data_IF_350644964228
#
_entry.id   IF_350644964228
#
_cell.length_a   1.000
_cell.length_b   1.000
_cell.length_c   1.000
_cell.angle_alpha   90.00
_cell.angle_beta   90.00
_cell.angle_gamma   90.00
#
_symmetry.space_group_name_H-M   'P 1'
#
loop_
_entity.id
_entity.type
_entity.pdbx_description
1 polymer ?
#
# COMPACT_ATOMS: atom_id res chain seq x y z
N UNK A 1 26.94 -53.21 -21.79
CA UNK A 1 26.44 -54.36 -21.30
C UNK A 1 25.59 -54.04 -21.13
N UNK A 2 24.04 -54.44 -21.01
CA UNK A 2 22.86 -54.35 -19.99
C UNK A 2 21.96 -53.61 -19.52
N UNK A 3 21.13 -52.67 -19.73
CA UNK A 3 20.14 -52.28 -19.38
C UNK A 3 19.55 -52.76 -18.31
N UNK A 4 19.28 -51.97 -17.05
CA UNK A 4 17.59 -52.34 -16.47
C UNK A 4 16.86 -50.58 -16.27
N UNK A 5 15.78 -51.17 -16.66
CA UNK A 5 14.62 -50.09 -16.42
C UNK A 5 14.06 -50.68 -15.36
N UNK A 6 13.64 -50.24 -14.43
CA UNK A 6 11.96 -50.10 -12.99
C UNK A 6 11.49 -48.88 -13.45
N UNK A 7 10.29 -49.75 -13.67
CA UNK A 7 9.16 -48.81 -13.76
C UNK A 7 8.27 -48.83 -12.58
N UNK A 8 8.11 -47.64 -12.05
CA UNK A 8 7.08 -48.00 -11.04
C UNK A 8 5.50 -47.09 -11.10
N UNK A 9 4.48 -47.92 -10.59
CA UNK A 9 3.23 -47.23 -11.19
C UNK A 9 2.21 -46.13 -10.46
N UNK A 10 1.37 -45.35 -11.13
CA UNK A 10 0.69 -44.58 -10.97
C UNK A 10 -0.43 -45.37 -9.76
N UNK A 11 -0.93 -45.06 -8.59
CA UNK A 11 -2.28 -45.42 -8.50
C UNK A 11 -3.23 -43.90 -8.14
N UNK A 12 -4.21 -44.13 -9.25
CA UNK A 12 -5.30 -43.10 -9.06
C UNK A 12 -6.22 -43.45 -7.89
N UNK A 13 -6.70 -42.68 -6.63
CA UNK A 13 -7.50 -42.42 -6.05
C UNK A 13 -8.91 -41.32 -6.33
N UNK A 14 -9.51 -41.88 -7.54
CA UNK A 14 -10.78 -41.26 -7.10
C UNK A 14 -11.54 -41.19 -5.79
N UNK A 15 -12.32 -40.15 -5.14
CA UNK A 15 -12.91 -40.18 -4.36
C UNK A 15 -14.20 -39.53 -4.47
N UNK A 16 -15.59 -39.54 -5.02
CA UNK A 16 -16.55 -39.01 -5.21
C UNK A 16 -17.46 -37.54 -4.57
N UNK A 17 -17.72 -36.75 -5.36
CA UNK A 17 -18.58 -35.38 -4.92
C UNK A 17 -20.04 -35.73 -4.45
N UNK A 18 -20.56 -36.02 -3.42
CA UNK A 18 -21.89 -36.04 -2.76
C UNK A 18 -22.41 -34.60 -2.78
N UNK A 19 -23.41 -33.82 -3.43
CA UNK A 19 -23.70 -32.33 -3.55
C UNK A 19 -25.08 -32.94 -2.30
N UNK A 20 -25.15 -31.72 -1.30
CA UNK A 20 -26.88 -31.63 -1.06
C UNK A 20 -26.94 -30.16 -0.89
N UNK A 21 -28.13 -30.44 -1.70
CA UNK A 21 -28.81 -28.62 -2.18
C UNK A 21 -30.28 -28.52 -1.35
N UNK A 22 -30.06 -27.71 -0.07
CA UNK A 22 -30.79 -27.75 0.36
C UNK A 22 -31.76 -26.14 0.02
N UNK A 23 -32.75 -26.05 -0.51
CA UNK A 23 -33.70 -25.36 -0.54
C UNK A 23 -33.94 -24.52 0.70
N UNK A 24 -34.20 -23.23 0.91
CA UNK A 24 -34.85 -22.66 1.79
C UNK A 24 -36.01 -21.93 1.39
N UNK A 25 -37.51 -22.67 1.78
CA UNK A 25 -38.86 -21.74 1.43
C UNK A 25 -38.66 -20.67 2.29
N UNK A 26 -39.28 -19.29 1.52
CA UNK A 26 -39.75 -18.08 2.18
C UNK A 26 -41.35 -18.17 2.70
N UNK A 27 -41.52 -18.31 4.10
CA UNK A 27 -43.13 -18.06 4.50
C UNK A 27 -43.04 -16.92 5.26
N UNK A 28 -43.95 -15.94 4.78
CA UNK A 28 -44.36 -14.66 5.55
C UNK A 28 -46.09 -15.36 6.18
N UNK A 29 -45.38 -14.29 7.32
CA UNK A 29 -47.14 -14.49 8.10
C UNK A 29 -47.22 -13.25 8.74
N UNK A 30 -48.60 -12.78 8.85
CA UNK A 30 -49.19 -11.66 9.14
C UNK A 30 -49.18 -11.11 10.40
N UNK A 31 -49.56 -9.89 11.08
CA UNK A 31 -49.32 -9.25 11.77
C UNK A 31 -50.72 -9.56 12.75
N UNK A 32 -50.61 -9.68 13.74
CA UNK A 32 -51.93 -9.15 14.92
C UNK A 32 -51.53 -8.51 16.44
N UNK A 33 -51.79 -7.52 16.53
CA UNK A 33 -51.72 -7.38 18.43
C UNK A 33 -52.26 -7.54 18.51
N UNK A 34 -52.36 -7.88 19.94
CA UNK A 34 -52.92 -6.89 21.03
C UNK A 34 -51.83 -6.35 22.64
N UNK A 35 -52.90 -5.69 23.18
CA UNK A 35 -51.89 -5.02 23.59
C UNK A 35 -52.26 -5.58 25.29
N UNK A 36 -51.36 -5.84 26.48
CA UNK A 36 -51.53 -5.91 27.87
C UNK A 36 -50.06 -4.97 28.45
N UNK A 37 -50.77 -3.99 29.53
CA UNK A 37 -50.38 -3.33 29.94
C UNK A 37 -49.91 -4.14 31.51
N UNK A 38 -48.28 -4.65 31.81
CA UNK A 38 -47.58 -5.02 33.53
C UNK A 38 -47.07 -5.77 33.07
N UNK A 39 -46.08 -5.33 32.54
CA UNK A 39 -44.33 -6.62 32.80
C UNK A 39 -43.28 -5.67 33.06
N UNK A 40 -43.00 -5.64 34.44
CA UNK A 40 -41.74 -5.27 34.41
C UNK A 40 -40.41 -6.34 34.62
N UNK A 41 -39.94 -6.26 33.50
CA UNK A 41 -39.04 -6.74 32.24
C UNK A 41 -37.73 -5.94 32.39
N UNK A 42 -37.05 -6.05 33.37
CA UNK A 42 -35.75 -5.65 33.24
C UNK A 42 -34.83 -5.35 32.05
N UNK A 43 -34.94 -4.51 31.42
CA UNK A 43 -34.10 -4.40 30.32
C UNK A 43 -32.35 -4.71 30.57
N UNK A 44 -32.08 -5.99 29.82
CA UNK A 44 -31.01 -6.32 30.05
C UNK A 44 -30.33 -5.70 28.43
N UNK A 45 -29.85 -4.96 29.34
CA UNK A 45 -28.84 -4.07 28.16
C UNK A 45 -28.26 -5.13 27.54
N UNK A 46 -28.36 -5.88 26.21
CA UNK A 46 -27.26 -6.44 25.45
C UNK A 46 -26.74 -5.52 24.57
N UNK A 47 -24.46 -5.82 25.62
CA UNK A 47 -23.75 -5.18 25.03
C UNK A 47 -23.71 -5.60 23.72
N UNK A 48 -24.07 -5.15 23.22
CA UNK A 48 -23.47 -5.49 21.40
C UNK A 48 -21.77 -5.53 21.74
N UNK A 49 -21.68 -6.98 21.29
CA UNK A 49 -20.22 -7.10 21.02
C UNK A 49 -20.24 -6.94 19.82
N UNK A 50 -18.60 -5.79 19.69
CA UNK A 50 -18.58 -5.06 18.34
C UNK A 50 -17.70 -6.90 18.05
N UNK A 51 -18.41 -7.29 17.15
CA UNK A 51 -17.71 -8.35 15.84
C UNK A 51 -16.15 -7.92 15.51
N UNK A 52 -15.24 -8.10 16.03
CA UNK A 52 -13.89 -8.17 15.88
C UNK A 52 -13.80 -8.64 14.35
N UNK A 53 -13.64 -7.69 13.36
CA UNK A 53 -13.39 -8.06 12.17
C UNK A 53 -12.13 -9.32 12.16
N UNK A 54 -12.17 -9.98 12.18
CA UNK A 54 -11.23 -11.22 11.63
C UNK A 54 -10.85 -11.18 10.16
N UNK A 55 -9.93 -10.10 9.95
CA UNK A 55 -9.32 -10.07 8.54
C UNK A 55 -8.47 -11.29 8.33
N UNK A 56 -9.23 -11.74 7.06
CA UNK A 56 -8.40 -13.64 6.82
C UNK A 56 -7.30 -12.61 5.58
N UNK A 57 -6.20 -13.59 5.75
CA UNK A 57 -4.79 -13.58 4.88
C UNK A 57 -5.54 -13.21 3.54
N UNK A 58 -6.13 -13.91 3.46
CA UNK A 58 -6.80 -13.78 1.72
C UNK A 58 -7.44 -12.61 1.12
N UNK A 59 -8.08 -11.71 2.20
CA UNK A 59 -8.94 -10.50 2.09
C UNK A 59 -7.71 -9.61 1.87
N UNK A 60 -6.56 -9.53 2.42
CA UNK A 60 -5.52 -8.56 2.40
C UNK A 60 -4.81 -8.23 0.81
N UNK A 61 -5.17 -9.29 -0.08
CA UNK A 61 -4.72 -8.73 -1.46
C UNK A 61 -5.58 -7.67 -2.20
N UNK A 62 -5.99 -7.41 -1.88
CA UNK A 62 -7.33 -6.41 -2.28
C UNK A 62 -7.06 -4.94 -1.42
N UNK A 63 -6.54 -4.93 -0.15
CA UNK A 63 -6.57 -4.02 0.62
C UNK A 63 -5.25 -3.67 0.79
N UNK A 64 -4.95 -2.71 0.83
CA UNK A 64 -3.99 -1.92 0.93
C UNK A 64 -3.63 -0.85 2.05
N UNK A 65 -4.16 -0.64 2.60
CA UNK A 65 -4.33 0.33 3.70
C UNK A 65 -5.79 -0.67 5.00
N UNK A 66 -4.98 -0.79 6.65
CA UNK A 66 -5.72 -1.14 7.43
C UNK A 66 -5.90 -0.48 8.56
N UNK A 67 -6.79 -0.09 9.29
CA UNK A 67 -6.96 0.27 10.87
C UNK A 67 -5.77 0.02 12.10
N UNK A 68 -5.43 0.78 13.14
CA UNK A 68 -4.63 0.29 13.54
C UNK A 68 -5.06 -1.23 14.44
N UNK A 69 -6.48 -1.04 14.80
CA UNK A 69 -6.96 -2.57 15.02
C UNK A 69 -6.41 -3.83 14.08
N UNK A 70 -7.15 -3.20 12.92
CA UNK A 70 -6.51 -4.73 12.51
C UNK A 70 -5.06 -4.78 11.95
N UNK A 71 -4.17 -4.10 12.21
CA UNK A 71 -2.92 -3.78 12.11
C UNK A 71 -2.14 -4.31 13.22
N UNK A 72 -3.12 -4.24 14.33
CA UNK A 72 -2.78 -4.93 15.84
C UNK A 72 -2.78 -6.52 16.05
N UNK A 73 -4.18 -7.21 15.15
CA UNK A 73 -4.70 -8.09 14.78
C UNK A 73 -3.58 -8.89 14.18
N UNK A 74 -2.87 -8.49 12.72
CA UNK A 74 -2.20 -9.04 12.02
C UNK A 74 -0.81 -9.77 12.99
N UNK A 75 -0.41 -8.40 13.21
CA UNK A 75 0.67 -8.18 13.88
C UNK A 75 0.54 -9.36 15.27
N UNK A 76 -0.34 -9.78 16.12
CA UNK A 76 -0.47 -10.89 17.34
C UNK A 76 -0.50 -11.94 16.11
N UNK A 77 -0.95 -12.31 15.18
CA UNK A 77 -0.89 -13.17 13.98
C UNK A 77 0.55 -13.48 13.66
N UNK A 78 1.69 -12.92 13.79
CA UNK A 78 3.19 -12.92 13.33
C UNK A 78 3.10 -12.60 12.17
N UNK A 79 2.49 -11.16 11.81
CA UNK A 79 2.55 -10.56 10.60
C UNK A 79 4.07 -10.10 11.12
N UNK A 80 5.15 -9.74 9.83
CA UNK A 80 6.20 -9.02 10.16
C UNK A 80 6.13 -7.42 9.99
N UNK A 81 6.46 -6.11 11.07
CA UNK A 81 6.88 -5.10 10.95
C UNK A 81 7.76 -4.37 10.67
N UNK A 82 7.42 -3.79 9.52
CA UNK A 82 8.32 -2.82 8.85
C UNK A 82 8.14 -1.41 9.51
N UNK A 83 9.29 -0.86 10.08
CA UNK A 83 9.22 0.87 10.51
C UNK A 83 10.09 1.92 9.85
N UNK A 84 9.20 2.02 9.05
CA UNK A 84 10.06 3.16 8.20
C UNK A 84 9.90 4.60 8.48
N UNK A 85 9.98 4.91 9.67
CA UNK A 85 10.10 6.39 10.05
C UNK A 85 11.36 6.52 9.89
N UNK A 86 12.02 8.04 10.25
CA UNK A 86 13.67 8.63 10.66
C UNK A 86 13.53 7.64 11.71
N UNK A 87 15.03 8.11 12.12
CA UNK A 87 15.92 7.40 13.41
C UNK A 87 15.20 7.91 14.22
N UNK A 88 15.34 9.24 14.48
CA UNK A 88 15.40 9.79 15.84
C UNK A 88 13.79 9.28 16.69
N UNK A 89 12.69 9.14 15.41
CA UNK A 89 11.59 8.66 15.69
C UNK A 89 11.42 7.35 15.91
N UNK A 90 11.94 6.64 15.36
CA UNK A 90 12.66 5.21 16.18
C UNK A 90 13.01 5.20 17.61
N UNK A 91 14.05 5.80 17.75
CA UNK A 91 14.82 5.74 18.95
C UNK A 91 13.90 6.30 20.45
N UNK A 92 12.59 7.26 19.76
CA UNK A 92 11.53 7.40 20.82
C UNK A 92 10.75 6.24 20.58
N UNK A 93 10.93 5.07 19.97
CA UNK A 93 9.69 4.27 20.43
C UNK A 93 9.42 3.57 18.90
N UNK A 94 9.41 1.98 19.09
CA UNK A 94 8.72 1.50 17.91
C UNK A 94 7.89 0.58 18.22
N UNK A 95 6.98 -0.75 18.05
CA UNK A 95 6.62 -1.47 18.19
C UNK A 95 7.59 -2.69 18.40
N UNK A 96 7.26 -3.60 19.57
CA UNK A 96 8.13 -4.56 19.71
C UNK A 96 8.34 -5.84 18.61
N UNK A 97 9.53 -6.32 17.94
CA UNK A 97 9.96 -6.74 17.31
C UNK A 97 9.62 -6.31 15.76
N UNK A 98 9.34 -4.99 15.83
CA UNK A 98 9.47 -4.18 14.37
C UNK A 98 11.18 -4.26 13.70
N UNK A 99 11.12 -4.24 12.85
CA UNK A 99 12.44 -3.73 11.45
C UNK A 99 12.75 -2.67 11.25
N UNK A 100 13.59 -1.49 11.92
CA UNK A 100 13.95 -0.29 11.54
C UNK A 100 14.70 -0.03 9.70
N UNK A 101 13.44 -0.12 8.97
CA UNK A 101 14.51 -0.12 7.67
C UNK A 101 14.28 1.67 6.79
N UNK A 102 14.73 1.89 6.09
CA UNK A 102 14.74 3.06 4.97
C UNK A 102 14.25 2.50 3.52
N UNK A 103 13.13 3.06 2.59
CA UNK A 103 13.24 2.82 1.49
C UNK A 103 14.54 3.47 0.58
N UNK A 104 15.58 3.69 1.13
CA UNK A 104 16.66 4.20 0.14
C UNK A 104 17.99 2.30 0.24
N UNK A 105 17.36 1.88 1.19
CA UNK A 105 17.73 0.56 1.18
C UNK A 105 17.24 -0.76 0.08
N UNK A 106 16.11 -0.19 -0.55
CA UNK A 106 15.63 -0.77 -1.97
C UNK A 106 15.89 -0.08 -3.36
N UNK A 107 16.28 0.91 -2.71
CA UNK A 107 16.03 1.97 -4.45
C UNK A 107 17.99 2.32 -5.06
N UNK A 108 17.70 2.65 -5.90
CA UNK A 108 18.71 2.91 -6.69
C UNK A 108 19.77 4.57 -6.04
N UNK A 109 21.29 4.55 -5.58
CA UNK A 109 21.65 5.58 -4.78
C UNK A 109 21.93 6.68 -5.67
N UNK A 110 22.31 6.54 -7.13
CA UNK A 110 22.64 7.32 -8.08
C UNK A 110 21.85 8.35 -8.68
N UNK A 111 21.80 9.88 -8.95
CA UNK A 111 21.28 10.56 -9.93
C UNK A 111 21.29 10.15 -11.11
N UNK A 112 20.49 10.34 -11.78
CA UNK A 112 19.01 10.69 -11.85
C UNK A 112 18.15 9.38 -11.36
N UNK A 113 18.70 8.33 -10.90
CA UNK A 113 17.46 7.15 -10.62
C UNK A 113 17.48 6.59 -9.23
N UNK A 114 17.46 7.32 -8.36
CA UNK A 114 17.45 7.15 -6.91
C UNK A 114 16.39 6.69 -6.11
N UNK A 115 15.17 7.55 -7.00
CA UNK A 115 13.51 7.40 -6.95
C UNK A 115 13.39 5.56 -7.45
N UNK A 116 14.64 5.32 -8.37
CA UNK A 116 13.86 3.69 -8.85
C UNK A 116 14.34 2.86 -7.93
N UNK A 117 13.86 1.51 -8.06
CA UNK A 117 14.05 0.55 -7.37
C UNK A 117 15.14 -0.42 -7.98
N UNK A 118 16.11 -0.83 -6.91
CA UNK A 118 17.07 -1.57 -7.36
C UNK A 118 17.01 -2.58 -8.74
N UNK A 119 17.95 -2.31 -9.96
CA UNK A 119 17.89 -2.92 -10.97
C UNK A 119 18.09 -4.41 -11.06
N UNK A 120 19.35 -4.67 -9.82
CA UNK A 120 19.68 -6.24 -9.42
C UNK A 120 18.75 -6.53 -8.68
N UNK A 121 17.72 -7.57 -9.11
CA UNK A 121 16.33 -8.53 -8.68
C UNK A 121 17.31 -9.16 -7.26
N UNK A 122 18.30 -9.99 -7.33
CA UNK A 122 19.00 -10.74 -6.81
C UNK A 122 19.02 -9.72 -5.05
N UNK A 123 20.24 -8.89 -5.26
CA UNK A 123 20.45 -8.26 -4.41
C UNK A 123 19.10 -7.40 -3.45
N UNK A 124 17.74 -7.07 -4.49
CA UNK A 124 16.78 -6.55 -3.85
C UNK A 124 15.86 -7.65 -3.34
N UNK A 125 15.74 -8.76 -3.66
CA UNK A 125 15.91 -10.02 -2.91
C UNK A 125 16.08 -10.25 -1.29
N UNK A 126 17.40 -10.68 -2.01
CA UNK A 126 18.24 -10.34 -0.48
C UNK A 126 17.84 -9.18 0.54
N UNK A 127 18.21 -8.26 -0.20
CA UNK A 127 17.90 -6.99 1.04
C UNK A 127 16.62 -7.53 1.69
N UNK A 128 14.89 -7.88 1.23
CA UNK A 128 14.09 -8.20 1.75
C UNK A 128 13.93 -9.57 2.68
N UNK A 129 14.79 -10.38 2.49
CA UNK A 129 14.99 -11.30 3.33
C UNK A 129 15.40 -10.84 4.38
N UNK A 130 16.73 -10.28 4.23
CA UNK A 130 17.44 -9.58 5.53
C UNK A 130 16.29 -9.58 6.02
N UNK A 131 15.70 -8.24 5.80
CA UNK A 131 14.30 -8.04 6.99
C UNK A 131 12.95 -8.52 7.05
N UNK A 132 13.06 -9.80 7.44
CA UNK A 132 12.36 -11.15 7.48
C UNK A 132 11.21 -11.11 6.58
N UNK A 133 11.04 -10.26 5.36
CA UNK A 133 10.13 -10.61 4.39
C UNK A 133 10.19 -12.03 4.22
N UNK A 134 8.72 -12.73 4.82
CA UNK A 134 8.30 -14.12 4.18
C UNK A 134 6.84 -13.96 3.10
N UNK A 135 7.06 -14.99 2.49
CA UNK A 135 6.24 -15.25 0.86
C UNK A 135 4.82 -15.01 1.75
N UNK A 136 4.80 -15.91 2.52
CA UNK A 136 3.43 -16.36 3.59
C UNK A 136 2.62 -15.28 4.46
N UNK A 137 3.57 -14.51 5.07
CA UNK A 137 3.28 -13.55 6.30
C UNK A 137 3.06 -12.47 6.02
N UNK A 138 2.44 -11.73 6.34
CA UNK A 138 1.63 -10.26 6.28
C UNK A 138 2.90 -9.53 6.52
N UNK A 139 2.67 -8.39 5.93
CA UNK A 139 3.58 -7.60 6.32
C UNK A 139 2.87 -6.25 6.55
N UNK A 140 2.96 -5.26 7.80
CA UNK A 140 2.78 -4.32 8.39
C UNK A 140 3.92 -3.56 7.93
N UNK A 141 3.19 -1.95 7.24
CA UNK A 141 3.82 -1.11 7.28
C UNK A 141 4.14 0.48 8.00
N UNK A 142 4.48 0.72 8.81
CA UNK A 142 4.92 1.49 9.83
C UNK A 142 5.16 2.56 9.14
N UNK A 143 4.72 4.14 8.93
CA UNK A 143 4.99 5.12 9.06
C UNK A 143 4.89 6.14 9.58
N UNK A 144 4.67 8.19 9.32
CA UNK A 144 4.63 8.63 10.42
C UNK A 144 3.82 10.07 9.19
N UNK A 145 2.89 9.87 9.05
CA UNK A 145 1.82 10.49 8.08
C UNK A 145 1.76 11.78 8.16
N UNK A 146 2.01 12.60 9.15
CA UNK A 146 1.97 13.84 9.63
C UNK A 146 3.62 14.37 9.52
N UNK A 147 4.91 13.81 9.87
CA UNK A 147 6.29 14.40 9.82
C UNK A 147 6.82 13.60 8.39
N UNK A 148 6.44 12.65 8.16
CA UNK A 148 7.17 11.73 7.24
C UNK A 148 6.58 12.34 5.56
N UNK A 149 7.45 11.36 4.63
CA UNK A 149 7.12 12.13 2.92
C UNK A 149 5.84 10.69 2.33
N UNK A 150 5.83 9.80 3.10
CA UNK A 150 5.01 9.16 2.86
C UNK A 150 5.46 6.94 2.45
N UNK A 151 6.66 7.27 3.60
CA UNK A 151 7.48 6.28 3.24
C UNK A 151 7.27 5.01 3.82
N UNK A 152 5.69 4.73 4.15
CA UNK A 152 4.70 3.64 4.30
C UNK A 152 4.33 3.25 2.99
N UNK A 153 3.81 3.96 2.41
CA UNK A 153 2.96 3.86 1.34
C UNK A 153 3.77 3.64 0.54
N UNK A 154 4.91 4.41 0.19
CA UNK A 154 6.67 3.45 -0.91
C UNK A 154 6.62 2.29 -0.66
N UNK A 155 7.14 1.92 0.85
CA UNK A 155 7.17 0.51 0.93
C UNK A 155 5.86 0.06 0.75
N UNK A 156 4.58 0.05 1.18
CA UNK A 156 3.75 -0.68 0.56
C UNK A 156 3.34 -1.14 -1.23
N UNK A 157 3.34 0.17 -2.30
CA UNK A 157 4.04 0.25 -3.14
C UNK A 157 5.13 -0.56 -3.90
N UNK A 158 6.05 -0.25 -3.38
CA UNK A 158 6.98 -1.51 -3.70
C UNK A 158 6.72 -2.74 -3.26
N UNK A 159 6.75 -3.83 -2.33
CA UNK A 159 6.33 -4.94 -1.78
C UNK A 159 5.01 -5.63 -3.08
N UNK A 160 4.58 -4.79 -3.23
CA UNK A 160 3.05 -5.09 -3.90
C UNK A 160 3.31 -5.64 -5.19
N UNK A 161 4.44 -4.14 -5.70
CA UNK A 161 4.61 -4.22 -6.95
C UNK A 161 5.76 -5.80 -7.62
N UNK A 162 6.46 -5.85 -6.24
CA UNK A 162 7.20 -7.01 -5.99
C UNK A 162 7.08 -8.57 -6.26
N UNK A 163 5.17 -8.43 -5.84
CA UNK A 163 4.79 -9.84 -5.65
C UNK A 163 4.15 -10.39 -4.63
N UNK A 164 4.26 -9.16 -3.28
CA UNK A 164 4.30 -9.60 -1.68
C UNK A 164 2.92 -8.67 -1.44
N UNK A 165 1.28 -9.63 -2.32
CA UNK A 165 0.36 -9.28 -2.01
C UNK A 165 -0.51 -9.25 -0.53
N UNK A 166 0.50 -9.22 0.48
CA UNK A 166 -0.20 -9.02 1.76
C UNK A 166 0.55 -8.44 2.47
N UNK A 167 0.80 -6.95 2.07
CA UNK A 167 1.59 -5.71 2.84
C UNK A 167 0.69 -4.65 2.34
N UNK A 168 0.72 -4.32 3.78
CA UNK A 168 -0.57 -3.14 4.16
C UNK A 168 0.49 -1.83 4.66
N UNK A 169 -0.26 -0.73 4.31
CA UNK A 169 0.15 0.09 5.43
C UNK A 169 -1.07 0.55 6.40
N UNK A 170 -0.86 1.07 7.67
CA UNK A 170 -1.15 1.59 8.66
C UNK A 170 -2.19 3.13 8.83
N UNK A 171 -3.06 3.22 9.11
CA UNK A 171 -3.95 4.47 8.73
C UNK A 171 -3.51 5.11 9.93
N UNK A 172 -3.29 6.28 9.85
CA UNK A 172 -2.54 7.06 11.19
C UNK A 172 -1.29 6.58 11.57
N UNK A 173 -0.47 5.83 10.71
CA UNK A 173 0.98 5.26 10.90
C UNK A 173 1.23 4.47 12.76
N UNK A 174 2.02 4.99 12.90
CA UNK A 174 2.63 4.90 13.83
C UNK A 174 2.13 5.15 15.52
N UNK A 175 1.52 6.59 15.07
CA UNK A 175 1.02 7.57 16.11
C UNK A 175 -0.53 6.68 16.33
N UNK A 176 -1.03 6.55 15.42
CA UNK A 176 -2.62 5.77 15.78
C UNK A 176 -2.15 4.25 16.26
N UNK A 177 -1.12 3.61 15.92
CA UNK A 177 -0.67 2.36 16.49
C UNK A 177 -0.15 1.81 17.55
N UNK A 178 0.58 3.17 18.42
CA UNK A 178 0.84 3.45 19.36
C UNK A 178 -0.73 3.68 20.20
N UNK A 179 -1.45 3.74 20.09
CA UNK A 179 -2.49 4.00 21.12
C UNK A 179 -3.28 2.83 21.49
N UNK A 180 -3.28 1.51 20.20
CA UNK A 180 -3.18 0.31 20.74
C UNK A 180 -2.85 -0.46 21.57
N UNK A 181 -3.27 -1.63 22.43
CA UNK A 181 -2.59 -2.00 23.24
C UNK A 181 -1.93 -3.17 22.06
N UNK A 182 -0.81 -2.84 22.12
CA UNK A 182 1.16 -3.43 21.58
C UNK A 182 2.10 -3.51 22.63
N UNK A 183 2.94 -4.67 22.33
CA UNK A 183 4.42 -4.23 23.38
C UNK A 183 5.09 -3.13 22.55
N UNK A 184 5.58 -2.13 23.25
CA UNK A 184 6.41 -1.34 22.75
C UNK A 184 7.83 -1.69 22.88
N UNK A 185 8.95 -1.02 22.49
CA UNK A 185 10.57 -0.67 22.78
C UNK A 185 10.84 -0.13 21.93
N UNK A 186 12.33 0.47 22.82
CA UNK A 186 13.20 1.53 22.38
C UNK A 186 14.67 0.91 21.62
N UNK A 187 14.42 -0.74 21.66
CA UNK A 187 15.52 -1.27 21.21
C UNK A 187 15.35 -1.31 19.37
N UNK A 188 16.34 -0.49 18.93
CA UNK A 188 16.33 -0.76 16.80
C UNK A 188 17.05 -1.95 16.61
N UNK A 189 16.41 -2.71 16.03
CA UNK A 189 16.67 -3.74 15.27
C UNK A 189 16.50 -3.41 13.38
N UNK A 190 17.91 -3.64 13.09
CA UNK A 190 18.00 -3.27 11.43
C UNK A 190 17.58 -4.88 10.65
N UNK A 191 17.58 -5.56 11.35
CA UNK A 191 17.73 -7.03 10.48
C UNK A 191 16.66 -8.25 11.56
N UNK A 192 16.12 -9.05 11.03
CA UNK A 192 14.87 -9.88 10.79
C UNK A 192 16.60 -10.88 12.10
N UNK A 193 15.96 -11.40 13.08
CA UNK A 193 16.58 -12.40 13.72
C UNK A 193 16.30 -13.80 12.78
N UNK A 194 15.65 -14.43 11.72
CA UNK A 194 15.24 -15.17 10.97
C UNK A 194 15.23 -14.39 9.77
N UNK A 195 15.99 -14.62 8.65
CA UNK A 195 16.05 -14.44 6.80
C UNK A 195 14.48 -14.78 6.52
N UNK A 196 14.22 -13.77 6.09
CA UNK A 196 12.68 -14.18 5.24
C UNK A 196 12.75 -15.46 3.93
N UNK A 197 11.83 -15.93 3.41
CA UNK A 197 11.80 -16.65 2.18
C UNK A 197 11.65 -16.04 0.58
N UNK A 198 10.79 -15.25 0.70
CA UNK A 198 10.33 -14.33 -0.01
C UNK A 198 11.39 -13.99 -1.39
N UNK A 199 10.56 -14.57 -2.32
CA UNK A 199 10.93 -14.26 -4.07
C UNK A 199 10.08 -13.48 -4.88
N UNK A 200 11.00 -12.25 -5.77
CA UNK A 200 10.35 -11.81 -6.50
C UNK A 200 9.46 -12.32 -7.50
N UNK A 201 8.21 -11.72 -7.81
CA UNK A 201 7.06 -11.96 -8.79
C UNK A 201 6.65 -10.94 -9.48
N UNK A 202 7.55 -9.86 -10.04
CA UNK A 202 7.32 -8.64 -10.17
C UNK A 202 5.73 -8.46 -10.99
N UNK A 203 4.95 -7.52 -10.85
CA UNK A 203 3.64 -7.05 -11.11
C UNK A 203 3.74 -5.54 -11.89
N UNK A 204 3.85 -5.26 -12.93
CA UNK A 204 3.96 -4.50 -13.39
C UNK A 204 2.59 -3.24 -13.36
N UNK A 205 1.32 -3.82 -13.17
CA UNK A 205 0.64 -3.24 -13.04
C UNK A 205 0.46 -1.69 -12.09
N UNK A 206 1.13 -1.49 -11.38
CA UNK A 206 1.38 -0.59 -10.08
C UNK A 206 3.20 0.40 -10.50
N UNK A 207 3.52 0.05 -11.32
CA UNK A 207 4.45 0.58 -12.05
C UNK A 207 4.60 1.19 -13.69
N UNK A 208 5.40 2.35 -13.74
CA UNK A 208 5.17 3.31 -15.30
C UNK A 208 6.99 3.52 -15.27
N UNK A 209 7.98 2.99 -16.33
CA UNK A 209 8.64 3.58 -17.06
C UNK A 209 8.22 5.07 -17.33
N UNK A 210 9.73 5.89 -17.63
CA UNK A 210 9.66 6.76 -18.21
C UNK A 210 9.41 7.24 -19.73
N UNK A 211 9.72 6.38 -20.60
CA UNK A 211 9.40 5.45 -21.54
C UNK A 211 8.38 5.59 -22.24
N UNK A 212 7.18 4.56 -21.13
CA UNK A 212 5.75 4.38 -21.69
C UNK A 212 4.79 5.20 -20.96
N UNK A 213 5.22 6.64 -20.05
CA UNK A 213 4.89 7.57 -19.89
C UNK A 213 4.78 8.68 -20.51
N UNK A 214 5.92 8.66 -21.04
CA UNK A 214 5.85 9.51 -22.63
C UNK A 214 5.32 9.32 -23.44
N UNK A 215 5.35 7.96 -23.96
CA UNK A 215 4.41 7.33 -24.93
C UNK A 215 2.46 7.47 -24.74
N UNK A 216 2.24 7.29 -23.16
CA UNK A 216 1.03 7.67 -23.01
C UNK A 216 0.28 9.16 -23.08
N UNK A 217 1.67 10.09 -22.86
CA UNK A 217 1.20 11.36 -23.03
C UNK A 217 0.91 11.90 -23.80
N UNK A 218 1.31 10.90 -25.11
CA UNK A 218 1.25 11.46 -26.49
C UNK A 218 -0.06 11.20 -26.99
N UNK A 219 -0.69 10.16 -26.47
CA UNK A 219 -1.71 9.73 -26.65
C UNK A 219 -3.08 10.32 -25.58
N UNK A 220 -2.68 10.52 -24.57
CA UNK A 220 -3.66 11.23 -23.65
C UNK A 220 -4.68 10.56 -23.66
N UNK A 221 -4.93 9.45 -23.95
CA UNK A 221 -5.70 8.37 -23.77
C UNK A 221 -6.31 8.35 -22.73
N UNK A 222 -7.77 8.46 -21.51
CA UNK A 222 -8.08 8.20 -20.43
C UNK A 222 -6.73 7.86 -19.39
N UNK A 223 -6.01 9.01 -19.63
CA UNK A 223 -4.52 9.21 -18.75
C UNK A 223 -4.83 10.64 -17.73
N UNK A 224 -4.88 10.30 -16.62
CA UNK A 224 -4.34 11.78 -15.96
C UNK A 224 -3.21 10.93 -15.22
N UNK A 225 -2.20 12.56 -15.29
CA UNK A 225 -0.89 12.76 -14.67
C UNK A 225 -1.58 13.17 -13.36
N UNK A 226 -0.94 12.86 -11.82
CA UNK A 226 -0.91 13.76 -10.96
C UNK A 226 0.05 13.75 -10.71
N UNK A 227 0.65 15.37 -9.74
CA UNK A 227 1.95 15.16 -9.38
C UNK A 227 1.46 15.71 -7.83
N UNK A 228 2.20 14.67 -6.64
CA UNK A 228 1.85 14.85 -5.47
C UNK A 228 2.95 15.46 -4.35
N UNK A 229 3.60 16.60 -5.25
CA UNK A 229 4.42 17.48 -4.69
C UNK A 229 3.84 18.70 -3.63
N UNK A 230 4.63 19.30 -3.47
CA UNK A 230 3.84 20.54 -2.75
C UNK A 230 3.62 21.78 -3.47
N UNK A 231 2.73 22.64 -3.76
CA UNK A 231 2.39 23.45 -4.98
C UNK A 231 3.50 24.54 -5.05
N UNK A 232 4.73 24.72 -4.11
CA UNK A 232 6.01 25.29 -4.58
C UNK A 232 6.65 24.66 -5.45
N UNK A 233 6.48 23.17 -5.58
CA UNK A 233 7.30 22.46 -6.79
C UNK A 233 6.66 22.35 -8.20
N UNK A 234 5.41 21.97 -8.20
CA UNK A 234 4.40 22.25 -9.13
C UNK A 234 4.25 23.70 -9.69
N UNK A 235 4.94 24.94 -8.81
CA UNK A 235 5.14 26.02 -9.50
C UNK A 235 6.28 26.35 -10.33
N UNK A 236 7.49 25.30 -10.31
CA UNK A 236 8.45 25.30 -10.77
C UNK A 236 9.94 25.21 -9.38
N UNK A 237 9.59 25.46 -8.04
CA UNK A 237 10.71 25.06 -6.82
C UNK A 237 11.72 24.00 -7.46
N UNK A 238 12.91 24.09 -7.17
CA UNK A 238 13.38 22.34 -7.18
C UNK A 238 14.71 22.37 -5.61
N UNK A 239 13.77 22.27 -4.87
CA UNK A 239 14.62 22.23 -3.30
C UNK A 239 14.87 20.89 -3.04
N UNK A 240 14.36 19.74 -3.99
CA UNK A 240 15.59 18.43 -3.58
C UNK A 240 16.32 18.25 -4.67
N UNK A 241 16.75 18.99 -5.15
CA UNK A 241 17.96 18.63 -6.39
C UNK A 241 16.97 18.23 -7.46
N UNK A 242 16.70 18.76 -8.01
CA UNK A 242 15.86 18.51 -9.82
C UNK A 242 16.51 19.33 -10.48
N UNK A 243 16.71 19.15 -11.74
CA UNK A 243 17.58 19.87 -12.34
C UNK A 243 17.50 20.94 -13.31
N UNK A 244 15.70 20.56 -13.67
CA UNK A 244 14.44 21.71 -13.71
C UNK A 244 13.12 21.84 -13.06
N UNK A 245 12.87 23.00 -12.99
CA UNK A 245 11.66 23.61 -11.89
C UNK A 245 10.49 22.86 -12.96
N UNK A 246 9.06 23.05 -12.65
CA UNK A 246 7.90 23.05 -13.45
C UNK A 246 7.26 21.41 -13.05
N UNK A 247 6.50 20.88 -14.07
CA UNK A 247 5.63 20.10 -13.67
C UNK A 247 5.35 19.56 -14.79
N UNK A 248 4.53 18.06 -15.14
CA UNK A 248 4.85 17.60 -16.46
C UNK A 248 3.42 18.16 -16.83
N UNK A 249 3.51 18.42 -18.09
CA UNK A 249 2.17 18.83 -18.71
C UNK A 249 1.04 18.31 -18.89
N UNK A 250 -0.10 19.21 -18.18
CA UNK A 250 -1.31 18.40 -18.02
C UNK A 250 -0.93 18.30 -16.74
N UNK A 251 -0.44 17.72 -16.12
CA UNK A 251 -0.88 17.30 -14.60
C UNK A 251 -1.14 17.94 -14.02
N UNK A 252 -2.47 17.19 -12.92
CA UNK A 252 -3.02 17.97 -11.59
C UNK A 252 -2.28 17.80 -10.65
N UNK A 253 -1.93 18.98 -9.97
CA UNK A 253 -1.46 18.85 -8.82
C UNK A 253 -2.42 18.82 -7.51
N UNK A 254 -1.97 17.64 -6.59
CA UNK A 254 -2.46 17.19 -5.28
C UNK A 254 -1.61 16.80 -4.62
N UNK A 255 -1.21 17.44 -3.75
CA UNK A 255 -0.60 16.94 -2.59
C UNK A 255 -0.97 16.39 -1.59
N UNK A 256 -0.15 15.04 -1.71
CA UNK A 256 -0.78 13.66 -1.18
C UNK A 256 -1.31 13.91 0.44
N UNK A 257 -0.89 15.15 1.03
CA UNK A 257 -1.13 15.14 2.55
C UNK A 257 -2.73 15.81 2.33
N UNK A 258 -3.40 16.26 1.16
CA UNK A 258 -4.29 16.90 0.76
C UNK A 258 -5.75 15.78 1.51
N UNK A 259 -5.05 14.63 1.06
CA UNK A 259 -6.14 13.09 1.43
C UNK A 259 -6.00 12.57 3.44
N UNK A 260 -5.12 13.35 3.86
CA UNK A 260 -4.73 13.26 5.54
C UNK A 260 -5.91 14.13 6.35
N UNK A 261 -6.20 13.62 7.22
CA UNK A 261 -6.58 14.75 8.61
C UNK A 261 -5.73 15.64 9.57
N UNK A 262 -6.37 16.35 10.22
CA UNK A 262 -4.92 17.25 11.71
C UNK A 262 -4.21 15.65 12.25
N UNK A 263 -5.16 14.79 12.46
CA UNK A 263 -4.47 13.71 12.93
C UNK A 263 -3.53 12.36 12.37
N UNK A 264 -3.17 12.96 10.84
CA UNK A 264 -2.72 11.76 9.98
C UNK A 264 -3.60 10.80 9.41
N UNK A 265 -4.27 10.42 9.52
CA UNK A 265 -5.70 9.52 8.97
C UNK A 265 -6.16 9.81 7.53
N UNK A 266 -6.62 8.56 7.08
CA UNK A 266 -6.73 9.14 5.80
C UNK A 266 -8.32 9.86 5.95
N UNK A 267 -8.78 10.63 5.15
CA UNK A 267 -9.67 11.36 4.67
C UNK A 267 -11.19 10.47 4.34
N UNK A 268 -12.16 10.66 4.70
CA UNK A 268 -13.20 9.42 4.63
C UNK A 268 -13.37 9.28 3.40
N UNK A 269 -13.43 7.92 2.67
CA UNK A 269 -13.60 7.63 1.12
C UNK A 269 -14.39 8.66 0.60
N UNK A 270 -15.62 9.40 0.85
CA UNK A 270 -16.47 10.17 -0.04
C UNK A 270 -15.70 11.45 -0.39
N UNK A 271 -14.96 11.62 0.76
CA UNK A 271 -14.39 13.14 0.82
C UNK A 271 -12.79 13.25 -0.45
N UNK A 272 -12.26 12.15 0.11
CA UNK A 272 -11.20 11.73 -1.51
C UNK A 272 -11.64 11.58 -2.65
N UNK A 273 -13.14 11.03 -2.69
CA UNK A 273 -13.45 10.69 -4.37
C UNK A 273 -13.68 12.53 -4.46
N UNK A 274 -14.72 12.77 -3.62
CA UNK A 274 -15.03 14.37 -4.06
C UNK A 274 -13.86 15.23 -4.20
N UNK A 275 -12.76 15.40 -3.58
CA UNK A 275 -11.32 15.51 -3.95
C UNK A 275 -10.85 15.65 -5.55
N UNK A 276 -10.63 14.03 -5.64
CA UNK A 276 -10.32 13.86 -7.33
C UNK A 276 -11.62 14.19 -7.96
N UNK A 277 -12.88 14.18 -8.33
CA UNK A 277 -14.01 14.51 -8.87
C UNK A 277 -13.72 16.02 -9.35
N UNK A 278 -13.65 17.17 -8.25
CA UNK A 278 -13.47 18.19 -8.34
C UNK A 278 -11.92 19.06 -9.23
N UNK A 279 -11.12 18.39 -9.11
CA UNK A 279 -9.69 17.98 -9.87
C UNK A 279 -10.48 17.54 -11.28
N UNK A 280 -11.56 16.56 -11.62
CA UNK A 280 -11.46 16.41 -13.08
C UNK A 280 -11.37 15.20 -13.44
N UNK A 281 -10.52 14.13 -12.54
CA UNK A 281 -10.51 12.96 -12.52
C UNK A 281 -11.52 12.05 -13.08
N UNK A 282 -11.82 11.08 -13.72
CA UNK A 282 -12.76 10.22 -14.09
C UNK A 282 -12.51 8.96 -12.98
N UNK A 283 -13.14 8.71 -12.80
CA UNK A 283 -13.84 7.34 -11.67
C UNK A 283 -12.83 6.39 -12.88
N UNK A 284 -13.18 6.30 -13.87
CA UNK A 284 -12.46 5.04 -14.93
C UNK A 284 -10.88 5.42 -15.68
N UNK A 285 -10.43 6.39 -14.85
CA UNK A 285 -8.95 7.23 -15.52
C UNK A 285 -8.02 5.83 -14.85
N UNK A 286 -7.19 5.97 -15.92
CA UNK A 286 -5.40 5.21 -15.84
C UNK A 286 -5.07 6.50 -14.95
N UNK A 287 -4.60 6.22 -14.01
CA UNK A 287 -3.39 7.50 -13.15
C UNK A 287 -2.15 7.21 -12.52
N UNK A 288 -1.21 8.20 -13.09
CA UNK A 288 0.50 8.16 -12.85
C UNK A 288 0.44 9.05 -11.65
N UNK A 289 0.77 8.54 -11.19
CA UNK A 289 1.48 9.24 -9.38
C UNK A 289 2.95 9.76 -9.63
N UNK A 290 3.52 11.00 -9.64
CA UNK A 290 4.73 11.14 -9.87
C UNK A 290 5.28 12.40 -8.45
N UNK A 291 6.39 12.17 -8.27
CA UNK A 291 6.46 13.46 -7.27
C UNK A 291 7.91 13.62 -7.65
N UNK A 292 9.07 13.66 -6.50
CA UNK A 292 10.70 14.49 -6.71
C UNK A 292 11.45 12.70 -6.96
N UNK A 293 10.97 12.01 -6.36
CA UNK A 293 12.25 10.54 -6.57
C UNK A 293 10.89 9.21 -6.24
N UNK A 294 9.78 9.25 -6.10
CA UNK A 294 8.76 8.34 -6.56
C UNK A 294 8.62 7.69 -4.91
N UNK A 295 8.46 8.88 -3.68
CA UNK A 295 8.26 8.73 -2.06
C UNK A 295 6.33 8.72 -2.06
N UNK A 296 5.95 9.78 -2.11
CA UNK A 296 4.82 10.25 -1.84
C UNK A 296 3.86 10.02 -2.99
N UNK A 297 4.58 9.64 -3.85
CA UNK A 297 3.63 9.50 -5.11
C UNK A 297 3.44 7.77 -5.06
N UNK A 298 4.68 7.14 -4.81
CA UNK A 298 4.43 5.93 -4.36
C UNK A 298 3.01 5.61 -3.32
N UNK A 299 2.89 6.04 -1.94
CA UNK A 299 2.16 6.40 -1.33
C UNK A 299 0.45 6.75 -1.69
N UNK A 300 0.34 7.78 -2.52
CA UNK A 300 -1.08 8.19 -3.03
C UNK A 300 -1.19 6.84 -4.44
N UNK A 301 -0.42 6.46 -4.98
CA UNK A 301 -0.22 5.17 -5.70
C UNK A 301 -1.30 4.12 -4.55
N UNK A 302 -0.57 3.77 -3.40
CA UNK A 302 -1.06 2.72 -2.56
C UNK A 302 -2.83 3.34 -2.01
N UNK A 303 -2.89 4.25 -1.61
CA UNK A 303 -4.30 5.01 -1.50
C UNK A 303 -5.29 5.23 -2.81
N UNK A 304 -4.29 5.25 -4.10
CA UNK A 304 -5.34 5.16 -5.13
C UNK A 304 -6.10 3.82 -5.79
N UNK A 305 -4.96 2.66 -5.02
CA UNK A 305 -5.20 1.53 -5.41
C UNK A 305 -6.27 0.95 -4.75
N UNK A 306 -6.13 1.09 -3.20
CA UNK A 306 -7.04 0.83 -2.28
C UNK A 306 -8.70 1.09 -2.25
N UNK A 307 -8.06 2.46 -2.96
CA UNK A 307 -10.35 3.20 -3.13
C UNK A 307 -10.46 2.64 -4.87
N UNK A 308 -9.86 1.27 -5.26
CA UNK A 308 -10.01 1.02 -6.60
C UNK A 308 -9.97 1.77 -7.78
N UNK A 309 -8.79 2.63 -8.09
CA UNK A 309 -8.61 3.06 -9.18
C UNK A 309 -7.63 2.01 -10.00
N UNK A 310 -7.06 2.47 -11.07
CA UNK A 310 -6.23 2.02 -11.97
C UNK A 310 -4.68 3.32 -11.74
N UNK A 311 -4.01 2.99 -10.47
CA UNK A 311 -2.97 3.93 -10.45
C UNK A 311 -1.61 3.23 -10.23
N UNK A 312 -0.48 4.23 -10.90
CA UNK A 312 0.64 3.77 -11.40
C UNK A 312 1.99 4.75 -10.95
N UNK A 313 2.53 4.10 -9.91
CA UNK A 313 3.74 5.14 -9.71
C UNK A 313 5.02 5.10 -10.74
N UNK A 314 5.33 6.61 -11.00
CA UNK A 314 6.23 6.88 -11.82
C UNK A 314 7.39 7.10 -10.92
N UNK A 315 8.20 6.10 -10.48
CA UNK A 315 9.09 5.96 -9.24
C UNK A 315 10.35 6.64 -9.57
N UNK A 316 10.87 7.09 -11.02
CA UNK A 316 11.98 8.29 -11.25
C UNK A 316 11.70 9.49 -11.27
N UNK A 317 10.17 9.93 -11.04
CA UNK A 317 9.61 10.91 -10.74
C UNK A 317 10.23 12.29 -11.38
N UNK A 318 10.47 13.44 -10.62
CA UNK A 318 10.83 14.87 -11.28
C UNK A 318 12.82 14.87 -11.29
N UNK A 319 13.55 13.68 -10.28
CA UNK A 319 14.62 13.14 -10.40
C UNK A 319 15.13 12.60 -12.08
N UNK A 320 14.07 11.90 -12.46
CA UNK A 320 14.62 11.59 -13.72
C UNK A 320 13.95 12.25 -14.70
N UNK A 321 13.17 12.92 -14.32
CA UNK A 321 11.85 13.49 -16.04
C UNK A 321 12.88 14.93 -15.90
N UNK A 322 13.02 15.47 -14.96
CA UNK A 322 13.91 16.89 -15.19
C UNK A 322 15.70 16.73 -15.69
N UNK A 323 16.15 15.53 -15.36
CA UNK A 323 17.40 15.27 -15.77
C UNK A 323 17.47 15.02 -17.57
N UNK A 324 16.29 14.62 -18.04
CA UNK A 324 16.35 14.34 -19.19
C UNK A 324 16.23 15.70 -20.20
N UNK A 325 16.58 15.49 -21.09
CA UNK A 325 16.48 17.01 -22.26
C UNK A 325 14.91 17.49 -22.33
N UNK A 326 15.00 18.81 -22.30
CA UNK A 326 13.83 19.56 -21.72
C UNK A 326 12.87 19.30 -23.28
N UNK A 327 13.75 18.46 -25.02
CA UNK A 327 12.58 17.99 -25.78
C UNK A 327 12.29 16.80 -25.90
N UNK A 328 12.73 16.36 -25.14
CA UNK A 328 11.92 14.99 -24.94
C UNK A 328 11.06 14.99 -23.65
N UNK A 329 11.53 15.59 -22.19
CA UNK A 329 10.77 15.86 -21.41
C UNK A 329 10.62 17.43 -20.78
N UNK A 330 9.09 17.61 -21.72
CA UNK A 330 8.60 19.02 -21.47
C UNK A 330 8.39 19.20 -20.19
N UNK A 331 8.70 20.68 -19.66
CA UNK A 331 7.87 20.95 -18.21
C UNK A 331 7.32 22.16 -18.63
N UNK A 332 6.47 22.36 -17.63
CA UNK A 332 5.63 23.84 -17.87
C UNK A 332 5.58 24.82 -16.34
N UNK A 333 5.89 26.04 -15.92
CA UNK A 333 5.47 26.33 -15.04
C UNK A 333 4.47 27.68 -15.39
N UNK A 334 3.60 27.25 -13.99
CA UNK A 334 1.64 27.54 -14.07
C UNK A 334 1.57 28.21 -12.94
#
# INVERSE_FOLDING_TARGET
MKLSKLTMAIAIILAGAIGITTLATNSFNSFTTPSNPNDNTVLNSTIDTIDAVVVQPSQLANQWIVSPAEAKYLIEQGAIVLDVRDRDSQTNGMVQGAIAVSWQQFSQSKFPHQGKLLEDELALTQHLRNVGVFSNKAVVVVGDPLNGWGEDGRMVWMLRTLGHQQTVLVDGGYLALSRVDLPMTQTISQAAAIPGDFVIQRIRDWEITQEDLRTRLATRKNLVVIDAREPREFAGATPYGEQRGGHIPGAISLHYKELLDAEGHLLPRSKILALLRDRHVPSNAIIVSYCTGGVRSGWLTSVLVDLGFQAQNYAGSMWEWSAGSANQNHLVNH
#
